data_IF_454066884690
#
_entry.id   IF_454066884690
#
_cell.length_a   1.000
_cell.length_b   1.000
_cell.length_c   1.000
_cell.angle_alpha   90.00
_cell.angle_beta   90.00
_cell.angle_gamma   90.00
#
_symmetry.space_group_name_H-M   'P 1'
#
loop_
_entity.id
_entity.type
_entity.pdbx_description
1 polymer ?
#
# COMPACT_ATOMS: atom_id res chain seq x y z
N UNK A 1 -5.55 -13.15 6.24
CA UNK A 1 -5.95 -12.62 5.97
C UNK A 1 -7.09 -12.36 5.08
N UNK A 2 -8.15 -12.25 5.45
CA UNK A 2 -9.45 -13.01 4.41
C UNK A 2 -9.03 -11.59 2.51
N UNK A 3 -9.50 -12.44 1.70
CA UNK A 3 -9.45 -11.99 0.28
C UNK A 3 -9.70 -10.46 0.57
N UNK A 4 -10.90 -9.92 0.87
CA UNK A 4 -11.44 -8.71 1.26
C UNK A 4 -10.54 -8.03 1.86
N UNK A 5 -9.93 -8.36 3.04
CA UNK A 5 -9.21 -7.42 3.86
C UNK A 5 -7.73 -7.15 3.08
N UNK A 6 -7.27 -7.87 1.95
CA UNK A 6 -6.08 -8.07 1.27
C UNK A 6 -6.30 -6.76 0.04
N UNK A 7 -7.70 -6.81 -0.50
CA UNK A 7 -8.28 -6.01 -1.11
C UNK A 7 -7.99 -4.42 -0.78
N UNK A 8 -8.62 -4.26 0.28
CA UNK A 8 -8.71 -2.85 1.09
C UNK A 8 -7.41 -2.36 1.36
N UNK A 9 -6.63 -3.12 1.73
CA UNK A 9 -4.86 -3.08 1.98
C UNK A 9 -4.35 -2.57 0.58
N UNK A 10 -4.52 -3.18 -0.35
CA UNK A 10 -4.29 -2.60 -1.66
C UNK A 10 -4.96 -1.15 -2.06
N UNK A 11 -6.27 -1.27 -2.03
CA UNK A 11 -6.47 0.28 -1.94
C UNK A 11 -6.86 1.27 -1.53
N UNK A 12 -6.07 1.20 0.05
CA UNK A 12 -5.64 1.95 0.62
C UNK A 12 -4.18 2.26 0.59
N UNK A 13 -3.09 1.10 0.08
CA UNK A 13 -1.84 1.81 -0.84
C UNK A 13 -2.07 2.25 -1.55
N UNK A 14 -2.66 1.91 -2.52
CA UNK A 14 -3.22 3.19 -3.79
C UNK A 14 -3.59 4.39 -3.54
N UNK A 15 -4.34 4.55 -2.94
CA UNK A 15 -5.22 5.80 -2.10
C UNK A 15 -3.63 6.48 -1.57
N UNK A 16 -3.42 6.08 -0.38
CA UNK A 16 -1.88 6.93 0.26
C UNK A 16 -1.14 7.20 -0.75
N UNK A 17 -0.41 6.52 -1.83
CA UNK A 17 0.73 6.72 -3.10
C UNK A 17 0.03 8.17 -3.91
N UNK A 18 -1.43 7.71 -4.20
CA UNK A 18 -1.89 9.05 -4.91
C UNK A 18 -2.17 10.33 -3.95
N UNK A 19 -2.07 10.14 -3.01
CA UNK A 19 -2.61 11.42 -1.61
C UNK A 19 -0.74 12.22 -1.70
N UNK A 20 0.17 11.06 -1.84
CA UNK A 20 1.67 11.40 -1.57
C UNK A 20 1.96 12.20 -2.45
N UNK A 21 1.51 11.59 -3.80
CA UNK A 21 1.99 12.49 -5.26
C UNK A 21 1.16 13.34 -5.88
N UNK A 22 0.38 14.05 -4.76
CA UNK A 22 -0.36 14.99 -4.76
C UNK A 22 -0.06 16.04 -4.37
N UNK A 23 0.94 16.23 -3.58
CA UNK A 23 2.03 16.90 -2.73
C UNK A 23 1.02 17.65 -1.82
N UNK A 24 0.07 17.23 -1.22
CA UNK A 24 -0.53 18.26 -0.68
C UNK A 24 -0.84 17.72 0.83
N UNK A 25 0.03 16.66 1.53
CA UNK A 25 -0.71 16.01 2.80
C UNK A 25 0.80 15.86 2.70
N UNK A 26 1.22 15.60 4.38
CA UNK A 26 1.96 14.97 5.21
C UNK A 26 2.60 13.72 4.51
N UNK A 27 3.51 13.89 3.94
CA UNK A 27 3.91 12.58 3.30
C UNK A 27 4.85 11.95 4.18
N UNK A 28 5.26 11.81 5.32
CA UNK A 28 6.01 11.58 6.31
C UNK A 28 5.03 10.34 6.80
N UNK A 29 4.00 11.09 7.56
CA UNK A 29 2.74 10.19 8.05
C UNK A 29 2.23 9.40 7.27
N UNK A 30 1.95 9.65 5.83
CA UNK A 30 1.68 8.92 4.73
C UNK A 30 2.79 7.25 4.31
N UNK A 31 3.58 8.17 4.57
CA UNK A 31 5.22 7.06 3.85
C UNK A 31 5.04 6.00 5.38
N UNK A 32 4.80 6.18 6.12
CA UNK A 32 4.96 5.65 7.45
C UNK A 32 3.84 4.19 7.52
N UNK A 33 2.49 4.75 7.03
CA UNK A 33 1.46 3.83 6.73
C UNK A 33 1.71 3.10 5.20
N UNK A 34 2.04 3.50 4.35
CA UNK A 34 2.88 2.67 2.99
C UNK A 34 4.09 1.48 3.87
N UNK A 35 4.80 1.53 4.84
CA UNK A 35 5.46 0.86 5.46
C UNK A 35 4.44 -0.40 5.82
N UNK A 36 4.07 0.43 6.92
CA UNK A 36 3.30 -0.63 7.44
C UNK A 36 2.17 -2.00 6.88
N UNK A 37 1.55 -1.29 5.79
CA UNK A 37 1.04 -1.93 4.82
C UNK A 37 1.88 -3.29 4.22
N UNK A 38 3.04 -2.16 3.43
CA UNK A 38 3.88 -3.38 3.14
C UNK A 38 4.73 -4.33 3.46
N UNK A 39 4.42 -4.11 4.69
CA UNK A 39 4.91 -4.84 5.88
C UNK A 39 4.11 -6.28 6.66
N UNK A 40 2.70 -5.54 6.52
CA UNK A 40 1.55 -6.63 6.50
C UNK A 40 1.47 -7.41 5.75
N UNK A 41 1.19 -7.15 4.76
CA UNK A 41 1.20 -7.94 3.01
C UNK A 41 2.07 -8.75 2.96
N UNK A 42 3.43 -8.47 3.04
CA UNK A 42 4.65 -9.47 2.70
C UNK A 42 4.64 -10.65 3.88
N UNK A 43 3.77 -10.01 5.18
CA UNK A 43 3.86 -11.34 6.14
C UNK A 43 2.65 -12.36 6.29
N UNK A 44 1.26 -11.42 5.35
CA UNK A 44 0.97 -12.42 5.11
C UNK A 44 0.32 -13.09 3.83
N UNK A 45 1.03 -12.85 2.77
CA UNK A 45 1.36 -13.21 1.47
C UNK A 45 2.53 -13.66 0.93
N UNK A 46 3.73 -13.75 1.70
CA UNK A 46 4.96 -13.79 1.71
C UNK A 46 5.58 -12.77 0.27
N UNK A 47 4.49 -12.03 -0.19
CA UNK A 47 4.60 -11.16 -2.00
C UNK A 47 5.34 -9.69 -1.11
N UNK A 48 5.91 -9.06 -1.95
CA UNK A 48 5.97 -7.38 -1.99
C UNK A 48 4.59 -7.17 -2.49
N UNK A 49 3.80 -6.06 -1.49
CA UNK A 49 3.33 -5.45 -2.53
C UNK A 49 3.34 -4.35 -3.76
N UNK A 50 4.94 -3.99 -3.27
CA UNK A 50 5.14 -2.79 -4.76
C UNK A 50 5.19 -4.00 -6.42
N UNK A 51 5.29 -5.12 -6.15
CA UNK A 51 5.65 -6.34 -7.29
C UNK A 51 4.15 -6.24 -8.10
N UNK A 52 2.87 -6.32 -7.02
CA UNK A 52 1.82 -6.74 -7.72
C UNK A 52 0.86 -5.44 -8.45
N UNK A 53 1.82 -4.57 -7.68
CA UNK A 53 1.04 -3.02 -8.27
C UNK A 53 2.10 -2.78 -9.39
N UNK A 54 3.28 -3.08 -9.62
CA UNK A 54 4.31 -2.67 -10.48
C UNK A 54 3.70 -3.53 -12.38
N UNK A 55 2.55 -4.43 -12.65
CA UNK A 55 2.40 -4.79 -13.32
C UNK A 55 0.93 -4.45 -13.94
N UNK A 56 0.35 -3.24 -13.32
CA UNK A 56 -0.23 -2.53 -13.80
C UNK A 56 0.38 -1.60 -14.05
N UNK A 57 0.79 -1.05 -15.19
CA UNK A 57 1.76 -0.24 -15.46
C UNK A 57 0.84 -0.13 -17.33
#
# INVERSE_FOLDING_TARGET
MKNSELRKLISEYREIKQKIKKKNVDSIKLSEKIKEIEHRYFHETGRRLKSDFTQIG
#
